data_IF_116963624891
#
_entry.id   IF_116963624891
#
_cell.length_a   1.000
_cell.length_b   1.000
_cell.length_c   1.000
_cell.angle_alpha   90.00
_cell.angle_beta   90.00
_cell.angle_gamma   90.00
#
_symmetry.space_group_name_H-M   'P 1'
#
loop_
_entity.id
_entity.type
_entity.pdbx_description
1 polymer ?
#
# COMPACT_ATOMS: atom_id res chain seq x y z
N UNK A 1 41.10 -2.43 -28.54
CA UNK A 1 40.35 -2.83 -26.97
C UNK A 1 40.40 -1.01 -26.76
N UNK A 2 39.07 -0.41 -27.29
CA UNK A 2 39.06 0.97 -27.41
C UNK A 2 37.59 0.39 -27.07
N UNK A 3 37.01 1.64 -25.88
CA UNK A 3 35.71 2.00 -24.94
C UNK A 3 35.77 0.97 -23.98
N UNK A 4 36.22 2.14 -22.74
CA UNK A 4 35.40 3.09 -21.88
C UNK A 4 36.69 4.23 -21.13
N UNK A 5 36.37 5.56 -21.70
CA UNK A 5 37.45 6.54 -20.93
C UNK A 5 36.20 6.92 -20.19
N UNK A 6 36.51 6.69 -18.84
CA UNK A 6 35.02 7.73 -18.08
C UNK A 6 36.10 8.71 -17.88
N UNK A 7 35.11 10.08 -18.78
CA UNK A 7 35.60 11.37 -18.68
C UNK A 7 35.92 12.31 -17.28
N UNK A 8 36.05 11.58 -16.04
CA UNK A 8 36.01 11.89 -14.66
C UNK A 8 37.25 11.54 -14.06
N UNK A 9 38.49 11.20 -15.01
CA UNK A 9 39.48 9.86 -13.84
C UNK A 9 40.42 11.12 -13.91
N UNK A 10 40.63 12.16 -15.13
CA UNK A 10 41.81 12.87 -14.88
C UNK A 10 41.90 14.05 -13.20
N UNK A 11 41.03 14.36 -13.20
CA UNK A 11 40.48 15.39 -12.37
C UNK A 11 40.82 14.87 -10.94
N UNK A 12 40.25 13.38 -10.32
CA UNK A 12 39.67 12.87 -9.06
C UNK A 12 41.28 12.42 -8.93
N UNK A 13 42.06 12.01 -9.84
CA UNK A 13 43.85 10.69 -9.46
C UNK A 13 44.36 12.22 -9.87
N UNK A 14 44.11 13.78 -9.88
CA UNK A 14 45.25 14.67 -10.04
C UNK A 14 44.86 15.47 -8.36
N UNK A 15 43.50 15.24 -7.94
CA UNK A 15 43.07 15.26 -6.35
C UNK A 15 43.83 14.90 -5.50
N UNK A 16 43.16 13.31 -5.73
CA UNK A 16 43.87 12.52 -4.63
C UNK A 16 45.60 12.53 -5.05
N UNK A 17 46.09 12.77 -6.05
CA UNK A 17 47.76 12.73 -5.68
C UNK A 17 48.35 13.92 -5.35
N UNK A 18 47.53 15.35 -5.32
CA UNK A 18 47.77 16.38 -4.63
C UNK A 18 47.80 16.13 -3.42
N UNK A 19 46.91 15.83 -3.11
CA UNK A 19 46.44 15.84 -1.44
C UNK A 19 47.37 14.81 -0.78
N UNK A 20 47.96 13.70 -1.59
CA UNK A 20 48.70 12.35 -1.48
C UNK A 20 50.54 13.48 -0.78
N UNK A 21 50.76 14.44 -2.00
CA UNK A 21 52.35 14.79 -1.79
C UNK A 21 51.68 15.88 -0.63
N UNK A 22 50.68 16.58 -0.14
CA UNK A 22 50.57 17.37 0.67
C UNK A 22 50.57 17.16 1.75
N UNK A 23 50.01 16.00 2.17
CA UNK A 23 50.37 14.85 3.38
C UNK A 23 51.61 14.41 3.63
N UNK A 24 51.92 13.89 2.95
CA UNK A 24 53.85 13.58 2.88
C UNK A 24 54.96 15.10 3.42
N UNK A 25 54.00 15.76 2.51
CA UNK A 25 55.33 17.39 2.81
C UNK A 25 54.72 17.48 4.75
N UNK A 26 53.17 17.20 4.57
CA UNK A 26 53.27 17.25 6.09
C UNK A 26 54.03 16.55 7.29
N UNK A 27 54.17 15.30 7.04
CA UNK A 27 54.60 14.34 7.65
C UNK A 27 56.33 14.66 7.83
N UNK A 28 56.79 15.01 6.44
CA UNK A 28 58.26 15.75 6.24
C UNK A 28 58.90 16.20 7.66
N UNK A 29 58.10 17.66 7.53
CA UNK A 29 58.18 18.43 8.85
C UNK A 29 58.53 17.74 10.12
N UNK A 30 57.76 16.18 10.70
CA UNK A 30 57.77 15.61 11.88
C UNK A 30 59.11 14.66 11.40
N UNK A 31 59.28 14.02 10.39
CA UNK A 31 60.39 13.17 10.28
C UNK A 31 61.97 13.61 10.40
N UNK A 32 61.82 14.77 9.53
CA UNK A 32 63.47 15.65 9.40
C UNK A 32 63.84 15.51 10.65
N UNK A 33 63.22 16.09 12.24
CA UNK A 33 63.97 16.03 13.65
C UNK A 33 64.56 14.82 13.86
N UNK A 34 63.27 14.03 13.70
CA UNK A 34 63.66 12.27 13.91
C UNK A 34 64.80 11.66 13.21
N UNK A 35 64.90 12.25 12.28
CA UNK A 35 66.19 11.59 11.27
C UNK A 35 67.60 11.94 12.09
N UNK A 36 67.50 12.93 12.18
CA UNK A 36 68.67 13.83 13.12
C UNK A 36 69.21 13.22 14.04
N UNK A 37 67.94 12.96 14.69
CA UNK A 37 67.97 12.49 16.44
C UNK A 37 68.42 11.04 16.31
N UNK A 38 68.27 10.13 15.27
CA UNK A 38 68.85 9.14 14.54
C UNK A 38 70.73 8.89 14.61
N UNK A 39 70.62 9.62 14.41
CA UNK A 39 72.07 10.40 13.48
C UNK A 39 73.27 10.30 14.87
N UNK A 40 71.98 11.66 15.75
CA UNK A 40 73.32 11.66 16.90
C UNK A 40 72.85 10.24 17.94
N UNK A 41 71.98 9.56 17.88
CA UNK A 41 71.68 8.29 18.62
C UNK A 41 73.11 7.82 18.56
N UNK A 42 73.31 7.26 16.72
CA UNK A 42 74.01 6.61 16.93
C UNK A 42 75.46 6.80 16.74
N UNK A 43 75.60 8.20 16.62
CA UNK A 43 77.39 8.89 17.35
C UNK A 43 77.52 8.71 18.43
N UNK A 44 76.62 8.26 19.62
CA UNK A 44 76.16 8.38 21.40
C UNK A 44 76.49 7.11 21.38
N UNK A 45 75.83 6.17 20.89
CA UNK A 45 76.03 4.51 20.90
C UNK A 45 77.54 3.80 20.41
N UNK A 46 78.42 5.01 18.92
CA UNK A 46 79.56 4.34 19.14
C UNK A 46 80.87 5.33 19.84
N UNK A 47 80.65 6.49 20.35
CA UNK A 47 81.39 6.65 21.44
C UNK A 47 81.28 5.77 22.59
N UNK A 48 80.03 5.17 22.71
CA UNK A 48 80.09 3.92 23.95
C UNK A 48 80.59 2.87 23.39
N UNK A 49 81.01 2.82 22.41
CA UNK A 49 81.47 0.94 21.72
C UNK A 49 80.23 0.48 21.91
N UNK A 50 79.27 0.79 21.49
CA UNK A 50 78.45 -0.43 21.28
C UNK A 50 78.58 -1.20 20.18
N UNK A 51 77.97 -2.81 20.15
CA UNK A 51 78.06 -3.78 19.32
C UNK A 51 76.94 -3.43 18.52
N UNK A 52 77.01 -3.19 17.24
CA UNK A 52 75.55 -3.11 16.73
C UNK A 52 75.56 -4.26 16.18
N UNK A 53 74.09 -4.83 15.77
CA UNK A 53 73.52 -6.24 15.20
C UNK A 53 73.81 -5.70 13.70
N UNK A 54 73.70 -7.32 13.03
CA UNK A 54 74.44 -7.29 11.12
C UNK A 54 73.52 -6.66 11.05
N UNK A 55 71.73 -6.80 11.23
CA UNK A 55 70.59 -6.03 10.18
C UNK A 55 70.79 -4.12 11.08
N UNK A 56 71.48 -4.07 11.08
CA UNK A 56 71.83 -2.32 12.11
C UNK A 56 71.46 -1.13 10.54
N UNK A 57 70.51 -0.48 10.56
CA UNK A 57 70.16 0.38 9.80
C UNK A 57 71.20 1.66 10.30
N UNK A 58 72.42 1.67 9.24
CA UNK A 58 72.86 3.03 9.64
C UNK A 58 72.84 3.91 9.67
N UNK A 59 72.71 5.20 10.27
CA UNK A 59 72.44 6.79 10.38
C UNK A 59 72.37 7.10 8.92
N UNK A 60 73.69 6.76 8.33
CA UNK A 60 74.27 7.29 6.96
C UNK A 60 73.24 6.84 5.53
N UNK A 61 72.94 5.44 5.73
CA UNK A 61 71.90 5.04 4.88
C UNK A 61 70.52 5.35 5.07
N UNK A 62 70.44 5.78 6.34
CA UNK A 62 68.82 6.41 6.29
C UNK A 62 69.06 8.04 6.06
N UNK A 63 69.64 8.45 5.76
CA UNK A 63 70.03 9.78 5.40
C UNK A 63 70.46 9.78 3.97
N UNK A 64 70.80 9.00 3.28
CA UNK A 64 70.81 8.87 1.54
C UNK A 64 69.48 8.44 1.25
N UNK A 65 68.53 7.29 1.93
CA UNK A 65 66.99 7.49 1.56
C UNK A 65 66.19 8.63 2.36
N UNK A 66 66.61 9.04 2.92
CA UNK A 66 66.24 10.76 3.35
C UNK A 66 66.41 11.48 2.07
N UNK A 67 67.13 11.52 1.76
CA UNK A 67 67.61 12.67 1.04
C UNK A 67 67.11 12.11 -0.80
N UNK A 68 67.27 11.00 -0.94
CA UNK A 68 66.93 10.64 -2.01
C UNK A 68 64.73 10.69 -2.03
N UNK A 69 64.00 10.66 -0.77
CA UNK A 69 63.07 11.07 -0.29
C UNK A 69 62.52 12.10 -0.91
N UNK A 70 63.29 13.53 -0.55
CA UNK A 70 63.22 14.31 -0.35
C UNK A 70 63.13 15.15 -1.76
N UNK A 71 64.39 14.54 -2.36
CA UNK A 71 64.34 14.61 -3.96
C UNK A 71 63.23 14.37 -4.71
N UNK A 72 62.59 13.46 -4.70
CA UNK A 72 61.79 13.15 -5.39
C UNK A 72 60.31 13.97 -5.20
N UNK A 73 60.02 13.72 -3.55
CA UNK A 73 59.28 14.64 -3.16
C UNK A 73 58.65 16.06 -3.94
N UNK A 74 60.32 16.96 -4.01
CA UNK A 74 60.33 17.70 -4.21
C UNK A 74 60.14 17.77 -6.07
N UNK A 75 60.80 17.10 -6.54
CA UNK A 75 60.27 17.28 -8.08
C UNK A 75 58.91 16.99 -8.31
N UNK A 76 57.69 16.24 -7.58
CA UNK A 76 56.68 15.70 -7.68
C UNK A 76 56.07 16.88 -7.34
N UNK A 77 56.36 18.04 -6.58
CA UNK A 77 55.83 18.86 -5.82
C UNK A 77 55.88 20.01 -7.03
N UNK A 78 57.60 20.30 -7.78
CA UNK A 78 57.47 21.38 -8.33
C UNK A 78 56.83 20.59 -9.55
N UNK A 79 56.51 19.61 -10.36
CA UNK A 79 55.62 19.04 -11.38
C UNK A 79 53.93 19.50 -10.93
N UNK A 80 53.88 19.58 -9.90
CA UNK A 80 52.21 19.97 -9.57
C UNK A 80 52.31 21.48 -9.04
N UNK A 81 53.26 21.77 -8.83
CA UNK A 81 53.42 23.74 -9.51
C UNK A 81 53.74 24.23 -10.48
N UNK A 82 53.84 23.26 -11.52
CA UNK A 82 54.53 23.88 -12.84
C UNK A 82 52.44 23.74 -13.43
N UNK A 83 51.70 22.83 -12.92
CA UNK A 83 50.16 22.69 -13.36
C UNK A 83 49.25 22.73 -12.94
N UNK A 84 49.68 24.02 -11.85
CA UNK A 84 48.32 24.10 -10.53
C UNK A 84 47.67 25.22 -11.01
N UNK A 85 48.24 26.69 -11.97
CA UNK A 85 47.05 26.91 -12.20
C UNK A 85 46.14 26.46 -13.60
N UNK A 86 46.41 25.76 -14.48
CA UNK A 86 45.72 24.71 -14.95
C UNK A 86 44.62 24.10 -14.34
N UNK A 87 45.24 23.41 -13.52
CA UNK A 87 44.36 22.54 -12.71
C UNK A 87 43.37 23.12 -11.64
N UNK A 88 43.77 24.54 -11.08
CA UNK A 88 42.71 25.43 -10.76
C UNK A 88 41.91 26.02 -11.70
N UNK A 89 41.84 26.48 -12.87
CA UNK A 89 41.54 27.08 -13.81
C UNK A 89 40.45 25.64 -14.54
N UNK A 90 40.59 24.44 -14.51
CA UNK A 90 39.85 23.35 -14.82
C UNK A 90 38.98 23.31 -13.73
N UNK A 91 39.19 23.01 -12.39
CA UNK A 91 38.29 22.82 -10.82
C UNK A 91 37.41 23.90 -10.75
N UNK A 92 37.60 25.29 -10.96
CA UNK A 92 36.91 26.44 -11.03
C UNK A 92 35.62 26.27 -12.36
N UNK A 93 36.27 25.56 -13.63
CA UNK A 93 34.64 25.26 -15.35
C UNK A 93 34.32 24.32 -14.46
N UNK A 94 34.68 23.54 -14.20
CA UNK A 94 33.91 21.88 -13.31
C UNK A 94 33.31 22.46 -12.63
N UNK A 95 33.77 23.17 -11.41
CA UNK A 95 32.75 23.92 -10.28
C UNK A 95 31.62 24.72 -10.73
N UNK A 96 31.78 24.94 -11.66
CA UNK A 96 30.33 26.15 -12.44
C UNK A 96 29.33 24.92 -13.00
N UNK A 97 29.91 24.09 -13.79
CA UNK A 97 29.26 23.35 -14.56
C UNK A 97 28.47 22.36 -13.73
N UNK A 98 28.86 21.66 -12.34
CA UNK A 98 28.34 21.41 -11.37
C UNK A 98 27.63 21.73 -10.73
N UNK A 99 27.37 23.51 -10.48
CA UNK A 99 27.24 23.99 -9.71
C UNK A 99 25.60 24.71 -10.78
N UNK A 100 25.37 24.43 -12.10
CA UNK A 100 24.83 24.76 -13.39
C UNK A 100 23.90 23.46 -13.04
N UNK A 101 24.40 21.73 -12.91
CA UNK A 101 23.66 21.31 -12.49
C UNK A 101 22.52 20.80 -11.56
N UNK A 102 23.57 21.08 -10.66
CA UNK A 102 22.67 21.59 -9.12
C UNK A 102 21.37 22.17 -9.45
N UNK A 103 21.76 23.15 -10.06
CA UNK A 103 20.23 24.55 -10.13
C UNK A 103 19.08 23.44 -11.36
N UNK A 104 19.56 22.65 -11.93
CA UNK A 104 19.15 21.94 -12.93
C UNK A 104 17.88 21.11 -12.54
N UNK A 105 18.94 20.11 -11.78
CA UNK A 105 18.00 19.52 -10.83
C UNK A 105 17.31 19.68 -9.75
N UNK A 106 17.13 21.01 -9.21
CA UNK A 106 16.79 21.55 -8.01
C UNK A 106 15.10 21.73 -8.89
N UNK A 107 15.13 22.62 -10.03
CA UNK A 107 14.36 22.88 -10.67
C UNK A 107 13.30 21.51 -11.27
N UNK A 108 14.04 20.30 -12.22
CA UNK A 108 13.28 19.07 -11.92
C UNK A 108 12.60 18.88 -11.06
N UNK A 109 13.01 18.36 -9.67
CA UNK A 109 12.45 18.24 -8.57
C UNK A 109 10.97 18.85 -8.62
N UNK A 110 11.23 20.40 -8.04
CA UNK A 110 9.69 20.90 -8.14
C UNK A 110 8.75 20.27 -9.17
N UNK A 111 9.56 20.18 -10.53
CA UNK A 111 8.08 20.00 -11.32
C UNK A 111 7.60 18.54 -11.35
N UNK A 112 8.80 17.52 -10.67
CA UNK A 112 8.52 15.76 -11.45
C UNK A 112 8.17 15.19 -9.53
N UNK A 113 8.13 15.77 -8.33
CA UNK A 113 8.34 15.44 -6.98
C UNK A 113 6.39 14.73 -7.68
N UNK A 114 6.35 13.83 -7.15
CA UNK A 114 5.17 13.01 -6.92
C UNK A 114 4.37 13.07 -6.01
N UNK A 115 3.60 14.39 -6.30
CA UNK A 115 2.75 15.02 -5.00
C UNK A 115 1.51 14.75 -5.67
N UNK A 116 1.08 14.17 -6.36
CA UNK A 116 -0.07 13.88 -7.15
C UNK A 116 -1.14 12.53 -6.55
N UNK A 117 -2.18 12.39 -5.64
CA UNK A 117 -2.78 10.90 -5.67
C UNK A 117 -2.88 10.42 -6.18
N UNK A 118 -3.40 10.23 -7.53
CA UNK A 118 -3.82 9.81 -8.72
C UNK A 118 -2.99 8.71 -9.55
N UNK A 119 -1.03 8.92 -9.21
CA UNK A 119 -0.14 8.39 -9.58
C UNK A 119 -0.15 7.03 -8.21
N UNK A 120 -0.07 5.63 -9.97
CA UNK A 120 0.17 5.21 -8.82
C UNK A 120 1.38 4.74 -8.31
N UNK A 121 1.69 3.79 -6.80
CA UNK A 121 2.55 3.64 -5.94
C UNK A 121 3.67 3.64 -6.49
N UNK A 122 3.76 2.28 -7.55
CA UNK A 122 4.85 1.76 -8.47
C UNK A 122 5.49 3.01 -9.22
N UNK A 123 4.49 3.77 -9.74
CA UNK A 123 5.25 4.73 -10.60
C UNK A 123 5.67 5.91 -10.05
N UNK A 124 5.13 6.04 -8.60
CA UNK A 124 5.86 7.44 -8.48
C UNK A 124 7.11 6.63 -7.20
N UNK A 125 7.18 5.78 -6.56
CA UNK A 125 8.41 4.57 -6.46
C UNK A 125 9.49 4.95 -7.58
N UNK A 126 9.45 4.67 -8.77
CA UNK A 126 9.93 4.48 -9.92
C UNK A 126 10.73 5.93 -9.92
N UNK A 127 9.93 7.07 -10.00
CA UNK A 127 10.31 8.22 -10.04
C UNK A 127 11.23 8.49 -9.51
N UNK A 128 10.77 8.90 -8.00
CA UNK A 128 11.64 9.03 -6.37
C UNK A 128 13.28 8.01 -6.59
N UNK A 129 12.99 7.01 -7.10
CA UNK A 129 14.43 6.16 -6.93
C UNK A 129 15.67 6.31 -8.20
N UNK A 130 14.67 7.00 -9.44
CA UNK A 130 15.52 7.16 -10.86
C UNK A 130 16.27 8.76 -10.35
N UNK A 131 15.49 9.85 -9.71
CA UNK A 131 15.73 11.06 -9.22
C UNK A 131 16.93 11.07 -7.97
N UNK A 132 16.68 9.82 -7.05
CA UNK A 132 17.54 9.77 -6.06
C UNK A 132 18.58 9.55 -6.72
N UNK A 133 18.76 8.54 -7.30
CA UNK A 133 20.32 8.17 -8.19
C UNK A 133 20.93 9.12 -9.20
N UNK A 134 20.26 9.93 -9.69
CA UNK A 134 20.45 11.64 -10.30
C UNK A 134 20.80 12.75 -8.97
N UNK A 135 20.59 12.68 -8.02
CA UNK A 135 21.07 13.48 -6.72
C UNK A 135 22.25 13.16 -6.08
N UNK A 136 22.27 11.49 -5.79
CA UNK A 136 23.36 10.92 -5.56
C UNK A 136 24.43 11.44 -6.98
N UNK A 137 24.54 11.24 -7.65
CA UNK A 137 25.61 11.34 -8.38
C UNK A 137 26.12 12.71 -8.50
N UNK A 138 24.90 13.71 -8.58
CA UNK A 138 25.49 15.24 -8.85
C UNK A 138 26.25 15.83 -6.86
N UNK A 139 25.66 14.88 -6.01
CA UNK A 139 26.18 15.02 -4.79
C UNK A 139 27.83 14.77 -4.43
N UNK A 140 28.13 13.71 -5.29
CA UNK A 140 29.66 13.01 -5.20
C UNK A 140 30.20 13.79 -6.03
N UNK A 141 30.07 14.07 -7.51
CA UNK A 141 31.01 15.01 -7.95
C UNK A 141 30.72 16.35 -7.25
N UNK A 142 29.92 17.10 -6.60
CA UNK A 142 29.93 17.86 -5.64
C UNK A 142 31.08 18.16 -4.68
N UNK A 143 30.88 16.71 -4.04
CA UNK A 143 31.72 16.31 -2.77
C UNK A 143 32.85 15.90 -2.96
N UNK A 144 33.77 15.57 -4.48
CA UNK A 144 35.01 16.04 -4.91
C UNK A 144 34.87 16.86 -5.31
N UNK A 145 34.40 17.99 -5.47
CA UNK A 145 35.03 19.06 -5.92
C UNK A 145 35.09 20.18 -5.06
N UNK A 146 34.28 19.90 -3.72
CA UNK A 146 35.02 20.55 -2.10
C UNK A 146 36.59 19.53 -1.60
N UNK A 147 36.73 18.78 -2.11
CA UNK A 147 37.89 18.36 -1.77
C UNK A 147 39.06 18.93 -2.73
N UNK A 148 38.87 19.09 -3.70
CA UNK A 148 39.53 19.66 -5.13
C UNK A 148 40.06 20.83 -4.47
N UNK A 149 39.06 21.59 -4.22
CA UNK A 149 39.44 23.07 -3.69
C UNK A 149 39.92 22.65 -2.50
N UNK A 150 39.75 21.92 -1.24
CA UNK A 150 40.45 22.14 -0.38
C UNK A 150 42.08 21.65 -0.39
N UNK A 151 42.26 20.95 -1.39
CA UNK A 151 43.31 20.29 -1.81
C UNK A 151 44.36 20.82 -2.76
N UNK A 152 43.74 22.40 -3.15
CA UNK A 152 44.08 23.28 -3.99
C UNK A 152 44.08 24.34 -3.17
N UNK A 153 44.18 25.02 -1.84
CA UNK A 153 43.91 25.86 -1.07
C UNK A 153 43.21 26.88 -1.85
N UNK A 154 42.27 26.35 -2.31
CA UNK A 154 40.92 27.84 -3.09
C UNK A 154 39.63 27.89 -2.49
N UNK A 155 38.94 28.87 -2.67
CA UNK A 155 37.94 29.34 -2.05
C UNK A 155 37.10 28.22 -1.76
N UNK A 156 36.48 27.62 -0.67
CA UNK A 156 35.14 26.94 -0.86
C UNK A 156 33.88 27.44 -0.68
N UNK A 157 32.74 27.58 -1.60
CA UNK A 157 31.59 28.40 -0.89
C UNK A 157 30.66 26.70 -0.80
N UNK A 158 30.70 26.63 0.12
CA UNK A 158 29.63 25.46 0.76
C UNK A 158 27.87 25.34 0.02
N UNK A 159 27.48 24.31 -0.40
CA UNK A 159 25.86 24.47 -0.93
C UNK A 159 25.10 23.54 -0.20
N UNK A 160 24.43 24.70 0.51
CA UNK A 160 23.76 23.72 1.59
C UNK A 160 21.88 23.36 0.99
N UNK A 161 22.03 23.68 -0.44
CA UNK A 161 20.68 23.87 -0.98
C UNK A 161 19.98 22.19 -1.25
N UNK A 162 21.32 21.52 -1.21
CA UNK A 162 20.93 19.94 -1.75
C UNK A 162 20.27 18.94 -0.77
N UNK A 163 20.76 19.85 0.77
CA UNK A 163 20.17 19.00 1.95
C UNK A 163 18.73 18.46 2.08
N UNK A 164 18.03 19.92 1.57
CA UNK A 164 16.35 19.97 2.15
C UNK A 164 16.14 18.89 1.01
N UNK A 165 16.41 18.78 0.15
CA UNK A 165 16.22 17.90 -1.02
C UNK A 165 15.96 16.54 -0.87
N UNK A 166 17.04 15.89 -0.10
CA UNK A 166 17.31 14.58 0.18
C UNK A 166 16.46 14.79 1.04
N UNK A 167 16.09 15.50 2.50
CA UNK A 167 15.31 15.34 3.38
C UNK A 167 13.82 15.29 2.81
N UNK A 168 13.51 15.83 1.90
CA UNK A 168 12.22 15.78 0.97
C UNK A 168 11.93 14.08 0.72
N UNK A 169 12.89 14.19 0.18
CA UNK A 169 12.66 13.05 -1.37
C UNK A 169 12.64 11.54 -0.08
N UNK A 170 13.57 11.51 1.39
CA UNK A 170 13.46 10.63 2.15
C UNK A 170 11.96 10.62 2.98
N UNK A 171 11.62 11.90 2.86
CA UNK A 171 10.13 11.73 3.53
C UNK A 171 9.10 11.27 2.35
N UNK A 172 9.24 11.58 1.08
CA UNK A 172 8.25 11.24 0.23
C UNK A 172 8.33 9.78 -0.18
N UNK A 173 9.30 9.19 -0.33
CA UNK A 173 9.85 7.76 -0.03
C UNK A 173 9.35 7.05 0.71
N UNK A 174 9.38 7.69 2.09
CA UNK A 174 8.67 6.63 3.24
C UNK A 174 7.05 6.94 3.17
N UNK A 175 6.60 7.75 2.59
CA UNK A 175 5.20 8.26 2.04
C UNK A 175 4.87 7.01 1.09
N UNK A 176 5.37 7.10 0.41
CA UNK A 176 4.96 5.85 -1.17
C UNK A 176 4.80 4.48 -0.63
N UNK A 177 6.05 4.29 0.24
CA UNK A 177 6.52 2.99 0.95
C UNK A 177 4.95 3.19 1.90
N UNK A 178 4.95 3.70 2.67
CA UNK A 178 3.66 3.31 3.46
C UNK A 178 2.32 3.16 2.76
N UNK A 179 2.12 3.95 1.64
CA UNK A 179 0.96 3.97 0.90
C UNK A 179 0.74 2.73 0.06
N UNK A 180 2.15 2.62 -0.88
CA UNK A 180 1.60 0.95 -1.27
C UNK A 180 1.69 -0.23 -0.20
N UNK A 181 1.92 -0.15 0.53
CA UNK A 181 1.11 -0.94 2.25
C UNK A 181 -0.32 -1.14 2.02
N UNK A 182 -0.96 -0.14 1.83
CA UNK A 182 -2.00 0.49 2.22
C UNK A 182 -3.04 -0.21 1.12
N UNK A 183 -2.17 0.37 -0.31
CA UNK A 183 -2.91 -0.23 -1.58
C UNK A 183 -2.59 -1.48 -1.70
N UNK A 184 -1.68 -2.69 -1.74
CA UNK A 184 -1.59 -4.05 -1.74
C UNK A 184 -2.99 -4.08 -0.63
N UNK A 185 -3.16 -4.17 0.47
CA UNK A 185 -3.92 -4.36 1.56
C UNK A 185 -5.17 -4.14 0.49
N UNK A 186 -5.55 -2.90 0.18
CA UNK A 186 -6.48 -2.73 -0.44
C UNK A 186 -6.79 -3.69 -2.07
N UNK A 187 -6.12 -4.16 -2.05
CA UNK A 187 -6.13 -5.30 -3.70
C UNK A 187 -6.63 -6.50 -2.95
N UNK A 188 -5.42 -6.98 -2.11
CA UNK A 188 -5.59 -8.35 -1.64
C UNK A 188 -7.39 -8.52 -0.95
N UNK A 189 -8.12 -7.15 -0.50
CA UNK A 189 -9.33 -6.95 -0.45
C UNK A 189 -9.98 -6.84 -1.64
N UNK A 190 -9.93 -6.56 -2.57
CA UNK A 190 -10.42 -6.56 -3.91
C UNK A 190 -10.50 -8.09 -4.31
N UNK A 191 -9.81 -8.60 -4.28
CA UNK A 191 -9.31 -10.34 -4.50
C UNK A 191 -9.87 -11.17 -3.95
N UNK A 192 -10.52 -11.13 -2.62
CA UNK A 192 -11.67 -11.46 -1.89
C UNK A 192 -12.59 -11.92 -2.77
N UNK A 193 -12.88 -13.77 -2.72
CA UNK A 193 -13.68 -14.18 -3.53
C UNK A 193 -15.49 -13.71 -2.94
N UNK A 194 -16.38 -13.06 -3.64
CA UNK A 194 -17.72 -12.62 -3.14
C UNK A 194 -18.53 -13.33 -1.89
N UNK A 195 -18.17 -14.66 -2.26
CA UNK A 195 -18.76 -15.51 -1.39
C UNK A 195 -18.23 -15.67 -0.36
N UNK A 196 -17.09 -15.58 0.00
CA UNK A 196 -16.46 -15.69 1.59
C UNK A 196 -16.23 -14.22 2.36
N UNK A 197 -16.96 -13.29 1.26
CA UNK A 197 -17.27 -11.59 2.20
C UNK A 197 -17.89 -11.79 3.42
N UNK A 198 -17.36 -11.37 4.63
CA UNK A 198 -17.86 -10.83 5.47
C UNK A 198 -18.33 -9.32 5.96
N UNK A 199 -19.21 -8.60 5.67
CA UNK A 199 -19.19 -7.45 5.65
C UNK A 199 -19.05 -6.70 6.98
N UNK A 200 -19.27 -7.24 8.02
CA UNK A 200 -18.71 -6.51 9.44
C UNK A 200 -16.87 -6.70 9.53
N UNK A 201 -16.65 -7.87 8.73
CA UNK A 201 -15.00 -7.91 9.23
C UNK A 201 -14.25 -7.19 7.40
N UNK A 202 -14.93 -7.03 6.66
CA UNK A 202 -14.62 -5.81 5.56
C UNK A 202 -14.51 -4.49 6.01
N UNK A 203 -15.82 -4.50 7.06
CA UNK A 203 -15.73 -2.60 7.43
C UNK A 203 -14.86 -2.64 8.52
N UNK A 204 -14.44 -3.58 9.25
CA UNK A 204 -13.15 -3.60 10.33
C UNK A 204 -11.67 -3.68 9.79
N UNK A 205 -11.38 -4.63 8.93
CA UNK A 205 -10.20 -4.33 7.54
C UNK A 205 -10.10 -2.64 7.22
N UNK A 206 -11.26 -2.06 6.71
CA UNK A 206 -11.39 -1.26 6.33
C UNK A 206 -11.33 0.56 7.22
N UNK A 207 -11.71 0.02 8.09
CA UNK A 207 -11.37 1.25 9.35
C UNK A 207 -10.08 0.78 10.09
N UNK A 208 -9.35 -0.09 9.98
CA UNK A 208 -8.07 -0.50 10.06
C UNK A 208 -7.59 0.30 9.91
N UNK A 209 -7.60 0.38 8.43
CA UNK A 209 -6.62 1.33 6.92
C UNK A 209 -6.71 2.45 7.63
N UNK A 210 -8.19 2.61 7.63
CA UNK A 210 -8.53 4.40 8.03
C UNK A 210 -7.29 4.58 8.85
N UNK A 211 -7.09 3.96 10.68
CA UNK A 211 -7.05 4.20 11.49
C UNK A 211 -5.35 4.28 11.16
N UNK A 212 -4.67 3.33 10.74
CA UNK A 212 -3.06 3.24 10.53
C UNK A 212 -2.67 4.08 9.61
N UNK A 213 -3.73 4.88 8.48
CA UNK A 213 -3.30 6.46 7.37
C UNK A 213 -3.18 7.55 8.71
N UNK A 214 -4.36 7.43 9.93
CA UNK A 214 -3.92 8.52 10.50
C UNK A 214 -2.89 8.30 12.17
N UNK A 215 -2.61 7.04 11.93
CA UNK A 215 -0.78 7.41 12.81
C UNK A 215 0.36 7.67 11.95
N UNK A 216 0.30 8.36 10.61
CA UNK A 216 1.30 8.64 9.81
C UNK A 216 1.83 9.87 10.14
N UNK A 217 3.30 10.24 10.81
CA UNK A 217 3.49 11.28 10.61
C UNK A 217 3.02 12.60 10.33
N UNK A 218 3.00 14.27 10.85
CA UNK A 218 2.38 15.29 9.98
C UNK A 218 2.87 15.90 8.71
N UNK A 219 4.21 15.49 8.71
CA UNK A 219 4.91 16.17 6.90
C UNK A 219 4.68 14.99 6.00
N UNK A 220 3.83 13.92 6.27
CA UNK A 220 3.31 12.81 5.44
C UNK A 220 1.75 13.10 4.83
N UNK A 221 1.09 13.68 6.14
CA UNK A 221 -0.23 13.85 5.39
C UNK A 221 -0.37 15.38 4.85
N UNK A 222 0.47 15.94 4.65
CA UNK A 222 0.29 16.91 3.68
C UNK A 222 0.30 17.11 2.27
N UNK A 223 0.85 15.78 1.52
CA UNK A 223 0.89 15.63 0.49
C UNK A 223 -0.82 14.56 -0.23
N UNK A 224 -1.10 15.49 -1.22
CA UNK A 224 -2.49 15.23 -1.83
C UNK A 224 -2.45 13.40 -2.14
N UNK A 225 -1.16 12.83 -2.31
CA UNK A 225 -1.33 11.16 -2.39
C UNK A 225 -2.29 10.81 -0.70
N UNK A 226 -2.02 11.41 0.15
CA UNK A 226 -2.26 10.98 1.64
C UNK A 226 -3.73 11.16 0.80
N UNK A 227 -4.16 12.53 1.09
CA UNK A 227 -5.64 13.04 1.21
C UNK A 227 -6.35 11.71 -0.01
N UNK A 228 -6.07 11.69 -1.09
CA UNK A 228 -6.64 10.80 -2.16
C UNK A 228 -7.23 9.32 -1.69
N UNK A 229 -5.58 8.67 -0.85
CA UNK A 229 -5.95 6.95 0.13
C UNK A 229 -7.11 7.41 0.60
N UNK A 230 -7.22 8.50 1.63
CA UNK A 230 -8.26 8.53 2.47
C UNK A 230 -9.06 8.68 2.29
N UNK A 231 -9.77 9.06 0.94
CA UNK A 231 -10.63 9.68 0.15
C UNK A 231 -10.99 8.22 0.09
N UNK A 232 -10.60 7.51 -0.84
CA UNK A 232 -10.90 6.27 -1.50
C UNK A 232 -11.49 5.18 -0.29
N UNK A 233 -10.43 5.23 0.80
CA UNK A 233 -11.23 4.16 2.27
C UNK A 233 -11.71 4.88 2.60
N UNK A 234 -12.47 6.48 2.81
CA UNK A 234 -13.82 6.66 3.10
C UNK A 234 -14.80 6.33 2.23
N UNK A 235 -14.79 6.43 1.30
CA UNK A 235 -15.87 6.15 -0.01
C UNK A 235 -16.07 4.32 -0.03
N UNK A 236 -14.88 3.73 0.08
CA UNK A 236 -15.27 2.37 0.41
C UNK A 236 -16.14 1.93 2.05
N UNK A 237 -15.91 3.08 2.58
CA UNK A 237 -16.59 2.84 4.20
C UNK A 237 -17.55 2.54 3.86
N UNK A 238 -18.29 3.81 3.06
CA UNK A 238 -19.57 4.48 3.12
C UNK A 238 -20.45 3.75 1.86
N UNK A 239 -19.55 2.67 1.07
CA UNK A 239 -20.15 1.74 0.13
C UNK A 239 -20.48 0.36 1.09
N UNK A 240 -19.82 0.26 1.95
CA UNK A 240 -19.88 -0.90 2.85
C UNK A 240 -21.44 -1.67 3.40
N UNK A 241 -22.51 -0.11 3.78
CA UNK A 241 -23.56 -0.73 3.42
C UNK A 241 -24.34 -1.51 2.78
N UNK A 242 -24.12 -0.79 1.24
CA UNK A 242 -24.16 -1.74 0.22
C UNK A 242 -24.06 -2.71 -0.25
N UNK A 243 -22.86 -3.13 0.22
CA UNK A 243 -22.34 -4.38 0.26
C UNK A 243 -22.82 -5.26 0.76
N UNK A 244 -23.07 -4.62 2.66
CA UNK A 244 -23.69 -5.89 3.57
C UNK A 244 -25.07 -6.08 2.85
N UNK A 245 -26.15 -5.16 2.35
CA UNK A 245 -27.36 -5.01 1.69
C UNK A 245 -27.07 -6.36 0.68
N UNK A 246 -26.45 -6.24 -0.56
CA UNK A 246 -25.89 -6.71 -1.23
C UNK A 246 -25.32 -8.59 -0.82
N UNK A 247 -25.25 -8.74 0.05
CA UNK A 247 -24.42 -9.67 0.74
C UNK A 247 -25.56 -10.31 1.51
N UNK A 248 -26.55 -10.23 1.55
CA UNK A 248 -28.08 -10.75 2.43
C UNK A 248 -28.45 -11.59 1.48
N UNK A 249 -28.89 -12.81 2.30
CA UNK A 249 -29.61 -13.66 1.61
C UNK A 249 -30.60 -13.56 0.91
N UNK A 250 -31.71 -12.66 0.84
CA UNK A 250 -32.26 -12.08 0.14
C UNK A 250 -31.96 -12.15 -1.17
N UNK A 251 -30.70 -11.68 -1.60
CA UNK A 251 -30.49 -11.38 -3.00
C UNK A 251 -30.24 -12.95 -3.70
N UNK A 252 -30.71 -13.11 -4.84
CA UNK A 252 -30.36 -14.96 -5.44
C UNK A 252 -29.91 -14.30 -6.60
N UNK A 253 -29.55 -15.40 -7.57
CA UNK A 253 -29.30 -15.51 -8.77
C UNK A 253 -29.68 -14.18 -9.94
N UNK A 254 -31.31 -14.34 -9.57
CA UNK A 254 -32.00 -13.61 -10.75
C UNK A 254 -31.92 -11.99 -10.23
N UNK A 255 -31.33 -11.67 -9.12
CA UNK A 255 -31.47 -10.27 -9.04
C UNK A 255 -29.62 -9.86 -9.41
N UNK A 256 -29.26 -10.59 -9.27
CA UNK A 256 -27.73 -10.10 -10.19
C UNK A 256 -27.53 -10.63 -11.12
N UNK A 257 -28.45 -11.16 -11.71
CA UNK A 257 -28.78 -11.25 -13.29
C UNK A 257 -29.22 -9.80 -14.29
N UNK A 258 -30.61 -9.61 -13.40
CA UNK A 258 -31.14 -8.04 -13.25
C UNK A 258 -30.15 -6.85 -12.86
N UNK A 259 -28.83 -6.97 -12.01
CA UNK A 259 -27.93 -5.45 -11.52
C UNK A 259 -27.13 -5.80 -12.91
N UNK A 260 -26.53 -6.77 -13.46
CA UNK A 260 -25.96 -6.88 -14.90
C UNK A 260 -26.45 -6.60 -15.52
N UNK A 261 -28.17 -6.72 -15.74
CA UNK A 261 -28.27 -6.23 -17.22
C UNK A 261 -28.75 -4.95 -16.63
N UNK A 262 -29.12 -4.08 -15.93
CA UNK A 262 -29.78 -2.75 -16.01
C UNK A 262 -28.34 -1.99 -16.27
N UNK A 263 -27.05 -2.20 -15.33
CA UNK A 263 -25.22 -2.04 -15.18
C UNK A 263 -25.14 -1.70 -16.66
N UNK A 264 -25.46 -2.80 -17.67
CA UNK A 264 -24.98 -2.83 -18.92
C UNK A 264 -23.46 -3.27 -18.92
N UNK A 265 -23.36 -4.38 -17.49
CA UNK A 265 -22.28 -5.04 -17.35
C UNK A 265 -22.21 -6.02 -18.33
N UNK A 266 -20.84 -6.46 -18.86
CA UNK A 266 -21.32 -7.82 -19.89
C UNK A 266 -21.19 -9.00 -19.63
N UNK A 267 -22.30 -9.94 -19.68
CA UNK A 267 -23.17 -11.28 -19.15
C UNK A 267 -22.25 -12.18 -18.35
N UNK A 268 -20.65 -11.89 -17.91
CA UNK A 268 -19.41 -13.08 -18.76
C UNK A 268 -19.12 -13.21 -16.57
N UNK A 269 -19.82 -12.41 -15.48
CA UNK A 269 -19.37 -12.45 -14.92
C UNK A 269 -20.07 -13.61 -13.72
N UNK A 270 -19.77 -14.78 -13.75
CA UNK A 270 -20.27 -15.99 -13.00
C UNK A 270 -20.54 -15.85 -11.77
N UNK A 271 -21.91 -15.78 -10.51
CA UNK A 271 -21.43 -15.33 -9.39
C UNK A 271 -20.26 -15.94 -8.55
N UNK A 272 -20.05 -17.32 -9.34
CA UNK A 272 -18.71 -18.37 -8.27
C UNK A 272 -17.81 -17.70 -8.58
N UNK A 273 -17.43 -16.43 -9.58
CA UNK A 273 -15.79 -16.16 -9.81
C UNK A 273 -15.94 -14.54 -9.39
N UNK A 274 -17.20 -14.07 -9.18
CA UNK A 274 -17.37 -12.65 -8.24
C UNK A 274 -16.34 -12.56 -7.11
N UNK A 275 -15.66 -11.00 -7.53
CA UNK A 275 -15.10 -11.17 -6.53
C UNK A 275 -15.39 -9.85 -5.37
N UNK A 276 -15.06 -9.47 -4.30
CA UNK A 276 -15.40 -7.94 -4.01
C UNK A 276 -14.47 -6.88 -4.71
N UNK A 277 -13.24 -7.05 -5.64
CA UNK A 277 -13.32 -5.66 -6.67
C UNK A 277 -14.25 -5.97 -8.05
N UNK A 278 -14.93 -6.47 -8.10
CA UNK A 278 -15.81 -6.74 -9.61
C UNK A 278 -17.22 -6.25 -8.91
N UNK A 279 -17.49 -6.31 -7.31
CA UNK A 279 -19.03 -5.55 -6.83
C UNK A 279 -18.10 -3.92 -6.80
N UNK A 280 -17.06 -3.78 -6.57
CA UNK A 280 -16.55 -2.14 -6.00
C UNK A 280 -17.04 -1.71 -7.81
N UNK A 281 -16.34 -2.41 -8.83
CA UNK A 281 -16.29 -2.07 -10.19
C UNK A 281 -17.64 -2.01 -10.46
N UNK A 282 -18.77 -2.06 -9.87
CA UNK A 282 -20.18 -1.47 -10.37
C UNK A 282 -20.32 0.05 -10.00
N UNK A 283 -19.46 0.79 -9.49
CA UNK A 283 -19.51 2.36 -8.83
C UNK A 283 -21.13 2.22 -8.05
N UNK A 284 -20.93 1.58 -7.16
CA UNK A 284 -21.99 1.60 -6.10
C UNK A 284 -22.48 2.77 -5.69
N UNK A 285 -21.53 3.62 -5.53
CA UNK A 285 -22.13 5.28 -5.53
C UNK A 285 -23.19 6.11 -6.58
N UNK A 286 -22.61 5.71 -8.12
CA UNK A 286 -23.22 6.47 -9.50
C UNK A 286 -24.45 5.43 -9.18
N UNK A 287 -24.82 4.03 -8.92
CA UNK A 287 -25.78 3.62 -9.45
C UNK A 287 -26.55 3.20 -7.88
N UNK A 288 -26.17 3.82 -6.70
CA UNK A 288 -27.13 3.54 -5.82
C UNK A 288 -28.47 3.08 -5.71
N UNK A 289 -29.21 4.37 -6.75
CA UNK A 289 -30.22 4.14 -6.66
C UNK A 289 -30.95 2.53 -7.25
N UNK A 290 -30.55 2.32 -8.05
CA UNK A 290 -30.69 1.26 -9.48
C UNK A 290 -30.40 -0.32 -8.15
N UNK A 291 -29.33 -0.10 -7.46
CA UNK A 291 -28.83 -1.24 -6.66
C UNK A 291 -29.86 -1.16 -5.50
N UNK A 292 -30.97 0.11 -4.47
CA UNK A 292 -31.04 0.03 -3.70
C UNK A 292 -32.75 -0.23 -4.16
N UNK A 293 -33.06 -0.26 -5.33
CA UNK A 293 -34.63 -0.91 -5.82
C UNK A 293 -34.48 -2.35 -6.10
N UNK A 294 -33.50 -2.97 -6.63
CA UNK A 294 -33.32 -4.89 -6.74
C UNK A 294 -33.25 -4.91 -5.18
N UNK A 295 -32.21 -4.39 -4.48
CA UNK A 295 -32.19 -4.84 -3.10
C UNK A 295 -33.59 -5.10 -1.92
N UNK A 296 -34.55 -3.53 -2.55
CA UNK A 296 -36.25 -3.44 -1.66
C UNK A 296 -36.92 -4.51 -2.20
N UNK A 297 -36.61 -4.52 -3.83
CA UNK A 297 -37.65 -6.26 -4.81
C UNK A 297 -36.33 -7.19 -4.03
N UNK A 298 -35.97 -7.53 -3.51
CA UNK A 298 -35.28 -8.93 -2.92
C UNK A 298 -35.93 -9.63 -2.15
N UNK A 299 -35.69 -7.81 -0.96
CA UNK A 299 -36.20 -8.42 0.57
C UNK A 299 -37.42 -8.17 0.68
N UNK A 300 -38.34 -7.77 -0.25
CA UNK A 300 -39.87 -7.79 -0.24
C UNK A 300 -40.21 -9.43 -0.49
N UNK A 301 -39.41 -10.05 -1.53
CA UNK A 301 -39.63 -11.36 -1.89
C UNK A 301 -39.14 -12.50 -1.06
N UNK A 302 -37.97 -12.23 -0.35
CA UNK A 302 -37.82 -12.84 0.71
C UNK A 302 -38.73 -12.80 1.99
N UNK A 303 -39.18 -12.06 2.13
CA UNK A 303 -40.52 -11.59 3.11
C UNK A 303 -41.68 -12.88 2.99
N UNK A 304 -42.15 -12.36 1.07
CA UNK A 304 -43.28 -13.67 1.29
C UNK A 304 -42.88 -14.80 1.46
N UNK A 305 -41.51 -15.46 0.85
CA UNK A 305 -40.96 -16.92 0.90
C UNK A 305 -40.69 -17.37 2.16
N UNK A 306 -40.17 -16.48 3.33
CA UNK A 306 -40.24 -17.06 4.26
C UNK A 306 -41.48 -17.10 5.02
N UNK A 307 -42.89 -16.45 4.78
CA UNK A 307 -44.44 -16.58 5.35
C UNK A 307 -44.90 -17.73 4.90
N UNK A 308 -44.61 -18.11 3.54
CA UNK A 308 -45.18 -19.54 2.81
C UNK A 308 -44.60 -20.54 3.25
N UNK A 309 -42.97 -20.00 3.37
CA UNK A 309 -42.34 -20.94 4.34
C UNK A 309 -42.89 -21.58 5.91
N UNK A 310 -43.43 -20.77 6.63
CA UNK A 310 -43.96 -20.53 7.67
C UNK A 310 -45.28 -21.57 7.94
N UNK A 311 -46.04 -20.71 6.89
CA UNK A 311 -47.22 -21.45 6.74
C UNK A 311 -47.37 -23.37 6.23
N UNK A 312 -46.41 -23.28 5.43
CA UNK A 312 -45.97 -25.05 4.64
C UNK A 312 -45.70 -25.41 6.19
N UNK A 313 -44.65 -25.03 7.30
CA UNK A 313 -44.14 -25.56 8.12
C UNK A 313 -45.24 -26.08 9.68
N UNK A 314 -45.93 -24.59 9.39
CA UNK A 314 -46.80 -24.70 10.46
C UNK A 314 -47.85 -26.18 9.96
N UNK A 315 -48.63 -26.42 8.48
CA UNK A 315 -50.07 -27.27 8.29
C UNK A 315 -49.25 -28.34 8.08
N UNK A 316 -48.02 -28.62 7.62
CA UNK A 316 -47.35 -29.97 6.90
C UNK A 316 -47.45 -30.68 8.72
N UNK A 317 -46.71 -29.70 10.34
CA UNK A 317 -46.58 -30.31 11.16
C UNK A 317 -47.86 -30.06 12.20
N UNK A 318 -48.95 -29.57 11.89
CA UNK A 318 -49.83 -29.63 12.74
C UNK A 318 -50.68 -31.04 12.54
N UNK A 319 -50.26 -31.21 14.47
CA UNK A 319 -51.25 -32.63 14.56
C UNK A 319 -52.76 -32.21 15.82
N UNK A 320 -53.13 -32.90 14.62
CA UNK A 320 -54.79 -32.67 15.61
C UNK A 320 -54.74 -33.38 17.07
N UNK A 321 -55.57 -32.68 18.08
CA UNK A 321 -55.57 -33.20 19.78
C UNK A 321 -56.83 -34.15 19.24
N UNK A 322 -56.88 -35.11 19.86
CA UNK A 322 -57.89 -35.92 19.78
C UNK A 322 -58.36 -36.45 20.94
N UNK A 323 -59.64 -35.94 21.41
CA UNK A 323 -60.23 -36.89 22.58
C UNK A 323 -60.74 -38.23 22.35
N UNK A 324 -60.74 -39.23 23.33
CA UNK A 324 -61.60 -40.19 23.45
C UNK A 324 -62.79 -39.95 23.75
N UNK A 325 -63.93 -40.18 22.79
CA UNK A 325 -65.65 -40.37 23.23
C UNK A 325 -66.37 -41.45 23.40
N UNK A 326 -66.40 -41.88 24.74
CA UNK A 326 -67.00 -42.98 25.14
C UNK A 326 -66.79 -44.15 24.34
N UNK A 327 -65.44 -44.57 24.10
CA UNK A 327 -64.74 -45.38 23.59
C UNK A 327 -65.57 -45.84 22.38
N UNK A 328 -66.06 -45.64 21.90
CA UNK A 328 -66.78 -45.21 20.32
C UNK A 328 -66.00 -44.39 19.15
N UNK A 329 -65.44 -43.26 19.51
CA UNK A 329 -64.57 -42.57 18.65
C UNK A 329 -64.13 -41.50 19.33
N UNK A 330 -63.02 -40.88 18.41
CA UNK A 330 -61.91 -39.47 18.84
C UNK A 330 -62.28 -38.42 18.06
N UNK A 331 -62.82 -37.56 19.01
CA UNK A 331 -63.50 -36.12 18.82
C UNK A 331 -62.47 -35.27 18.45
N UNK A 332 -61.76 -34.70 17.70
CA UNK A 332 -60.67 -33.20 17.60
C UNK A 332 -61.37 -32.35 19.00
N UNK A 333 -60.15 -31.69 19.16
CA UNK A 333 -60.55 -30.40 20.36
C UNK A 333 -59.32 -29.52 19.52
N UNK A 334 -60.25 -28.34 20.00
CA UNK A 334 -59.21 -26.85 19.77
C UNK A 334 -59.58 -26.19 18.58
N UNK A 335 -60.94 -26.71 17.91
CA UNK A 335 -61.33 -26.53 16.35
C UNK A 335 -61.48 -24.85 16.51
N UNK A 336 -61.60 -24.05 17.16
CA UNK A 336 -61.80 -22.60 17.31
C UNK A 336 -60.39 -21.88 16.95
N UNK A 337 -59.07 -22.91 17.85
CA UNK A 337 -57.94 -22.54 17.28
C UNK A 337 -57.45 -22.66 15.82
N UNK A 338 -58.04 -24.09 15.46
CA UNK A 338 -57.51 -24.74 14.36
C UNK A 338 -58.04 -23.39 13.49
N UNK A 339 -59.88 -23.28 12.93
CA UNK A 339 -60.03 -22.22 12.58
C UNK A 339 -59.91 -20.82 12.43
N UNK A 340 -59.46 -19.83 13.52
CA UNK A 340 -58.93 -18.80 14.03
C UNK A 340 -57.34 -19.07 12.71
N UNK A 341 -56.57 -20.07 12.94
CA UNK A 341 -55.22 -20.19 12.48
C UNK A 341 -55.46 -20.43 11.02
N UNK A 342 -56.39 -21.15 11.01
CA UNK A 342 -56.69 -21.22 9.40
C UNK A 342 -57.04 -19.71 8.66
N UNK A 343 -57.68 -19.28 9.35
CA UNK A 343 -58.75 -17.85 8.96
C UNK A 343 -57.37 -16.96 8.71
N UNK A 344 -56.58 -16.55 9.91
CA UNK A 344 -55.68 -15.65 10.02
C UNK A 344 -53.98 -16.06 8.50
N UNK A 345 -53.58 -17.11 8.58
CA UNK A 345 -53.45 -17.46 7.13
C UNK A 345 -53.53 -16.99 5.91
N UNK A 346 -54.84 -17.69 5.92
CA UNK A 346 -55.75 -17.39 4.47
C UNK A 346 -55.56 -15.77 4.31
N UNK A 347 -56.39 -14.71 5.14
CA UNK A 347 -56.07 -13.66 5.15
C UNK A 347 -54.76 -13.30 5.17
N UNK A 348 -53.98 -13.51 5.34
CA UNK A 348 -52.43 -13.16 5.30
C UNK A 348 -51.97 -13.44 3.85
N UNK A 349 -52.71 -14.93 3.01
CA UNK A 349 -52.39 -15.16 1.81
C UNK A 349 -52.83 -14.50 1.09
N UNK A 350 -54.08 -13.97 1.26
CA UNK A 350 -54.74 -12.93 0.71
C UNK A 350 -54.29 -11.48 0.11
N UNK A 351 -53.69 -11.07 0.95
CA UNK A 351 -53.32 -9.76 1.48
C UNK A 351 -51.40 -9.83 0.74
N UNK A 352 -51.03 -10.56 0.87
CA UNK A 352 -49.42 -11.03 0.29
C UNK A 352 -50.38 -10.68 -1.71
N UNK A 353 -51.19 -11.13 -1.96
CA UNK A 353 -51.85 -11.04 -3.39
C UNK A 353 -51.65 -9.43 -3.93
N UNK A 354 -51.72 -8.17 -3.00
CA UNK A 354 -51.60 -7.21 -3.19
C UNK A 354 -50.36 -6.25 -3.07
N UNK A 355 -49.29 -7.74 -2.88
CA UNK A 355 -47.78 -7.16 -2.99
C UNK A 355 -46.96 -7.50 -4.28
N UNK A 356 -46.73 -6.17 -4.58
CA UNK A 356 -46.15 -5.90 -5.77
C UNK A 356 -44.74 -7.09 -6.23
N UNK A 357 -44.08 -7.90 -5.61
CA UNK A 357 -43.48 -9.32 -5.58
C UNK A 357 -44.26 -10.13 -5.66
N UNK A 358 -44.72 -10.62 -5.56
CA UNK A 358 -46.61 -11.59 -5.53
C UNK A 358 -46.15 -12.70 -6.69
N UNK A 359 -45.81 -12.29 -7.33
CA UNK A 359 -45.90 -12.65 -8.70
C UNK A 359 -44.86 -14.23 -8.85
N UNK A 360 -43.46 -13.77 -8.64
CA UNK A 360 -42.72 -14.93 -8.59
C UNK A 360 -42.98 -16.39 -7.42
N UNK A 361 -44.15 -15.87 -6.67
CA UNK A 361 -44.60 -16.90 -5.81
C UNK A 361 -46.49 -17.40 -5.91
N UNK A 362 -46.81 -16.77 -6.87
CA UNK A 362 -48.29 -16.93 -7.50
C UNK A 362 -48.98 -18.19 -7.28
N UNK A 363 -47.61 -19.37 -8.21
CA UNK A 363 -48.51 -20.96 -7.79
C UNK A 363 -48.37 -21.31 -6.69
N UNK A 364 -47.01 -21.76 -5.61
CA UNK A 364 -47.08 -22.04 -4.59
C UNK A 364 -48.13 -21.14 -3.46
N UNK A 365 -48.16 -19.88 -3.77
CA UNK A 365 -49.13 -19.60 -2.43
C UNK A 365 -50.61 -19.61 -2.72
N UNK A 366 -51.25 -20.14 -4.38
CA UNK A 366 -52.40 -19.99 -5.04
C UNK A 366 -52.86 -21.41 -4.41
N UNK A 367 -51.22 -22.32 -4.42
CA UNK A 367 -51.98 -23.56 -3.79
C UNK A 367 -51.51 -23.91 -2.69
N UNK A 368 -50.96 -22.79 -1.74
CA UNK A 368 -51.43 -23.19 -0.03
C UNK A 368 -52.75 -22.52 0.14
N UNK A 369 -53.45 -21.19 -0.45
CA UNK A 369 -54.58 -21.21 -0.40
C UNK A 369 -55.69 -21.79 -0.83
N UNK A 370 -55.58 -22.67 -2.05
CA UNK A 370 -56.30 -23.68 -1.91
C UNK A 370 -56.17 -25.26 -0.91
N UNK A 371 -55.16 -25.58 -0.80
CA UNK A 371 -55.64 -26.39 0.55
C UNK A 371 -55.98 -25.93 1.72
N UNK A 372 -55.82 -24.82 2.02
CA UNK A 372 -56.19 -24.22 3.27
C UNK A 372 -58.00 -23.82 3.47
N UNK A 373 -58.25 -23.26 2.11
CA UNK A 373 -59.52 -23.52 1.89
C UNK A 373 -60.38 -24.51 1.85
N UNK A 374 -59.76 -25.49 1.36
CA UNK A 374 -60.42 -27.08 1.12
C UNK A 374 -60.37 -27.65 2.78
N UNK A 375 -58.97 -27.60 3.81
CA UNK A 375 -59.28 -27.92 4.59
C UNK A 375 -59.89 -26.84 5.85
N UNK A 376 -60.48 -25.90 5.16
CA UNK A 376 -61.19 -24.66 6.29
C UNK A 376 -63.00 -25.69 5.83
N UNK A 377 -63.20 -25.74 4.81
CA UNK A 377 -64.79 -26.29 4.47
C UNK A 377 -64.68 -27.54 5.06
N UNK A 378 -63.85 -28.96 4.41
CA UNK A 378 -64.41 -30.00 5.00
C UNK A 378 -63.57 -30.37 6.85
N UNK A 379 -63.47 -29.09 7.15
CA UNK A 379 -63.20 -29.13 9.35
C UNK A 379 -64.93 -28.97 9.19
N UNK A 380 -64.85 -27.50 8.52
CA UNK A 380 -66.68 -27.17 9.38
C UNK A 380 -67.61 -28.69 9.01
N UNK A 381 -67.32 -29.02 7.83
CA UNK A 381 -68.30 -29.89 7.44
C UNK A 381 -68.16 -30.79 8.53
N UNK A 382 -67.26 -31.60 8.92
CA UNK A 382 -66.79 -32.90 10.24
C UNK A 382 -67.16 -32.03 11.38
N UNK A 383 -66.46 -30.69 12.13
CA UNK A 383 -67.35 -30.42 12.94
C UNK A 383 -69.08 -30.39 12.85
N UNK A 384 -69.67 -30.02 11.95
CA UNK A 384 -71.29 -30.26 11.91
C UNK A 384 -71.58 -31.84 12.23
N UNK A 385 -70.96 -32.52 11.62
CA UNK A 385 -71.30 -34.00 11.23
C UNK A 385 -70.81 -34.50 12.79
N UNK A 386 -70.42 -34.03 13.65
CA UNK A 386 -69.48 -34.23 15.07
C UNK A 386 -71.09 -34.36 15.48
N UNK A 387 -70.76 -33.06 16.04
CA UNK A 387 -72.74 -32.17 16.87
C UNK A 387 -73.51 -32.82 16.47
N UNK A 388 -73.69 -33.65 14.87
CA UNK A 388 -75.33 -34.05 15.10
C UNK A 388 -75.17 -35.27 15.47
N UNK A 389 -73.91 -35.93 15.49
CA UNK A 389 -73.59 -37.40 15.77
C UNK A 389 -73.15 -37.77 17.10
N UNK A 390 -73.00 -36.54 18.19
CA UNK A 390 -73.44 -36.35 19.52
C UNK A 390 -74.85 -36.38 19.97
#
# INVERSE_FOLDING_TARGET
MELFAPSNSSTAAAVTFITFVQDLKKKTKAWGPMIELCASGEKTLERFRYQFPDDWLYSDQLRGEWSAYNEILKRKNDSIQEQLAGLQLKIIAEDKIVEGRIGDILQEWEITRPVQGNIRADMAMNTINVFEGKLNRVKEEYDLLCRAKEALDLELTRHTRLEPVFEELRDLKAVWTALSGIWNQISELREMAWATVQPRKLRQQIDALLSSTKEMPTRMRQYAAFEYVQDILRGLLKSNTLVSDLKSEALKDRHWKQLFKVLRLGSSVSLNLMTLGHVYDLDLKGNEGVIKEVIVQAQGEMALEEYIKQVKEVWTNYTLDLVNYQNKCRLIRGWDDLFNKCSENLNSLTAMKLSPYYKVFEEEASSWEDKLSRINVLFGEFKLMMLKRI
#
